data_IF_897537080759
#
_entry.id   IF_897537080759
#
_cell.length_a   1.000
_cell.length_b   1.000
_cell.length_c   1.000
_cell.angle_alpha   90.00
_cell.angle_beta   90.00
_cell.angle_gamma   90.00
#
_symmetry.space_group_name_H-M   'P 1'
#
loop_
_entity.id
_entity.type
_entity.pdbx_description
1 polymer ?
#
# COMPACT_ATOMS: atom_id res chain seq x y z
N UNK A 1 41.46 1.71 12.33
CA UNK A 1 41.21 0.38 12.10
C UNK A 1 41.12 0.13 10.83
N UNK A 2 41.95 -0.18 9.62
CA UNK A 2 42.03 0.14 8.19
C UNK A 2 40.80 -0.72 7.83
N UNK A 3 40.12 -0.78 6.70
CA UNK A 3 38.94 -1.68 6.33
C UNK A 3 39.92 -2.50 5.79
N UNK A 4 39.65 -3.39 5.67
CA UNK A 4 40.48 -4.75 5.19
C UNK A 4 39.42 -5.20 3.34
N UNK A 5 40.37 -4.46 2.70
CA UNK A 5 39.68 -5.32 1.50
C UNK A 5 39.30 -6.48 0.93
N UNK A 6 38.11 -6.87 1.50
CA UNK A 6 37.56 -7.97 1.23
C UNK A 6 37.98 -8.51 -0.63
N UNK A 7 38.60 -9.37 -0.77
CA UNK A 7 38.74 -10.33 -2.10
C UNK A 7 37.62 -10.72 -2.97
N UNK A 8 37.69 -9.63 -3.74
CA UNK A 8 36.39 -9.69 -5.02
C UNK A 8 35.89 -10.78 -4.77
N UNK A 9 34.54 -11.15 -4.75
CA UNK A 9 34.06 -12.61 -4.97
C UNK A 9 34.18 -13.51 -6.48
N UNK A 10 34.66 -12.73 -7.20
CA UNK A 10 34.51 -12.86 -8.60
C UNK A 10 35.71 -12.65 -9.41
N UNK A 11 37.14 -12.88 -8.81
CA UNK A 11 38.09 -12.54 -9.36
C UNK A 11 38.03 -13.52 -10.68
N UNK A 12 38.20 -13.32 -12.08
CA UNK A 12 38.84 -13.99 -12.52
C UNK A 12 36.87 -14.40 -13.27
N UNK A 13 36.38 -14.17 -13.00
CA UNK A 13 34.75 -14.00 -13.21
C UNK A 13 33.71 -12.82 -13.51
N UNK A 14 33.25 -12.68 -14.40
CA UNK A 14 32.32 -12.07 -14.80
C UNK A 14 31.54 -11.29 -13.42
N UNK A 15 31.06 -9.84 -13.35
CA UNK A 15 30.04 -9.61 -11.90
C UNK A 15 28.94 -9.62 -12.27
N UNK A 16 28.53 -9.50 -13.36
CA UNK A 16 27.22 -9.45 -13.78
C UNK A 16 26.79 -10.52 -14.73
N UNK A 17 25.39 -10.77 -14.85
CA UNK A 17 24.77 -11.94 -15.57
C UNK A 17 25.23 -11.51 -17.33
N UNK A 18 25.80 -12.72 -18.15
CA UNK A 18 26.04 -12.13 -19.51
C UNK A 18 24.34 -12.19 -20.17
N UNK A 19 23.67 -12.72 -19.84
CA UNK A 19 22.17 -12.26 -20.49
C UNK A 19 21.51 -11.04 -20.16
N UNK A 20 21.88 -10.43 -18.87
CA UNK A 20 21.98 -9.12 -18.02
C UNK A 20 21.89 -7.81 -19.01
N UNK A 21 23.62 -8.08 -19.61
CA UNK A 21 24.53 -7.15 -19.95
C UNK A 21 24.39 -7.11 -21.20
N UNK A 22 24.53 -8.54 -22.48
CA UNK A 22 23.46 -8.60 -23.21
C UNK A 22 22.60 -8.28 -23.83
N UNK A 23 21.43 -7.90 -23.17
CA UNK A 23 19.88 -7.28 -23.31
C UNK A 23 20.50 -5.72 -22.48
N UNK A 24 20.87 -5.36 -21.87
CA UNK A 24 21.57 -3.73 -21.82
C UNK A 24 22.16 -3.23 -23.26
N UNK A 25 23.08 -4.20 -23.64
CA UNK A 25 23.68 -3.66 -24.91
C UNK A 25 22.62 -3.63 -26.23
N UNK A 26 21.71 -4.55 -26.05
CA UNK A 26 20.69 -4.44 -27.06
C UNK A 26 19.65 -3.27 -27.12
N UNK A 27 19.08 -3.55 -25.55
CA UNK A 27 18.39 -2.39 -25.42
C UNK A 27 19.12 -0.17 -25.69
N UNK A 28 20.80 -0.46 -25.36
CA UNK A 28 21.49 0.25 -26.06
C UNK A 28 21.54 0.73 -27.38
N UNK A 29 20.92 -0.49 -28.51
CA UNK A 29 21.16 -0.61 -30.35
C UNK A 29 22.05 -1.49 -30.53
N UNK A 30 22.67 -2.19 -29.44
CA UNK A 30 23.70 -2.81 -30.26
C UNK A 30 22.68 -4.59 -30.94
N UNK A 31 23.62 -5.62 -31.46
CA UNK A 31 23.13 -6.78 -32.07
C UNK A 31 22.18 -7.53 -31.04
N UNK A 32 21.05 -8.44 -31.12
CA UNK A 32 20.25 -9.35 -30.14
C UNK A 32 21.77 -10.35 -29.79
N UNK A 33 22.53 -10.61 -30.31
CA UNK A 33 23.78 -11.64 -29.70
C UNK A 33 25.40 -11.24 -29.91
N UNK A 34 25.50 -10.04 -29.15
CA UNK A 34 26.61 -9.25 -28.97
C UNK A 34 27.49 -10.26 -28.86
N UNK A 35 29.09 -10.22 -29.05
CA UNK A 35 30.23 -10.90 -28.80
C UNK A 35 30.02 -10.84 -27.53
N UNK A 36 31.07 -12.15 -26.88
CA UNK A 36 31.40 -12.44 -25.81
C UNK A 36 32.53 -11.53 -25.28
N UNK A 37 33.36 -10.87 -25.82
CA UNK A 37 34.17 -9.90 -25.40
C UNK A 37 33.65 -9.21 -25.05
N UNK A 38 32.94 -8.25 -25.93
CA UNK A 38 31.67 -7.54 -25.92
C UNK A 38 31.70 -6.83 -24.60
N UNK A 39 30.83 -8.14 -24.05
CA UNK A 39 29.42 -8.17 -22.57
C UNK A 39 31.04 -8.21 -21.73
N UNK A 40 32.10 -9.15 -21.91
CA UNK A 40 33.43 -9.19 -20.97
C UNK A 40 34.21 -7.55 -20.54
N UNK A 41 34.27 -6.84 -21.94
CA UNK A 41 34.79 -5.44 -21.61
C UNK A 41 33.51 -4.98 -20.93
N UNK A 42 32.54 -5.11 -21.27
CA UNK A 42 31.41 -4.15 -20.36
C UNK A 42 31.40 -4.40 -19.22
N UNK A 43 31.77 -5.77 -18.63
CA UNK A 43 31.45 -6.04 -17.29
C UNK A 43 32.40 -5.20 -16.64
N UNK A 44 33.65 -5.52 -17.14
CA UNK A 44 34.88 -4.85 -16.67
C UNK A 44 34.35 -2.82 -16.55
N UNK A 45 34.24 -2.51 -17.70
CA UNK A 45 34.15 -0.98 -17.26
C UNK A 45 32.90 -1.16 -16.45
N UNK A 46 31.74 -1.46 -16.36
CA UNK A 46 30.47 -1.59 -15.54
C UNK A 46 31.21 -1.30 -13.98
N UNK A 47 31.93 -2.31 -13.75
CA UNK A 47 32.72 -2.53 -12.19
C UNK A 47 33.53 -1.37 -11.87
N UNK A 48 34.40 -1.08 -12.87
CA UNK A 48 34.87 0.02 -12.93
C UNK A 48 34.34 1.49 -12.68
N UNK A 49 33.47 1.74 -13.31
CA UNK A 49 32.32 2.61 -12.78
C UNK A 49 31.52 2.61 -11.64
N UNK A 50 31.30 1.33 -11.42
CA UNK A 50 30.73 1.53 -10.15
C UNK A 50 31.08 1.42 -8.69
N UNK A 51 32.13 0.87 -9.08
CA UNK A 51 33.97 1.03 -7.69
C UNK A 51 33.83 2.75 -8.06
N UNK A 52 34.34 3.31 -8.64
CA UNK A 52 34.77 4.82 -9.17
C UNK A 52 33.64 5.69 -8.49
N UNK A 53 32.54 5.38 -8.87
CA UNK A 53 31.31 6.46 -7.82
C UNK A 53 31.06 6.47 -6.54
N UNK A 54 31.24 4.87 -6.20
CA UNK A 54 31.37 4.37 -4.52
C UNK A 54 32.25 4.77 -3.93
N UNK A 55 33.47 5.04 -4.43
CA UNK A 55 34.70 5.88 -3.99
C UNK A 55 35.07 7.35 -3.44
N UNK A 56 33.99 7.92 -4.78
CA UNK A 56 33.55 9.37 -4.63
C UNK A 56 32.53 9.28 -3.51
N UNK A 57 31.44 8.47 -3.35
CA UNK A 57 30.42 8.73 -2.59
C UNK A 57 30.91 8.75 -0.96
N UNK A 58 31.82 7.47 -0.86
CA UNK A 58 32.34 7.06 0.23
C UNK A 58 33.68 8.50 0.84
N UNK A 59 34.12 8.86 -0.10
CA UNK A 59 34.91 10.25 0.83
C UNK A 59 33.77 10.82 1.06
N UNK A 60 33.12 11.29 0.22
CA UNK A 60 31.84 12.49 0.72
C UNK A 60 31.30 12.36 1.88
N UNK A 61 30.81 10.95 2.39
CA UNK A 61 30.33 10.44 3.34
C UNK A 61 31.06 10.67 4.67
N UNK A 62 32.60 10.56 4.52
CA UNK A 62 33.43 10.29 5.69
C UNK A 62 33.87 12.09 5.67
N UNK A 63 33.71 13.06 4.76
CA UNK A 63 33.68 14.50 5.25
C UNK A 63 32.60 14.62 5.93
N UNK A 64 31.66 14.17 5.78
CA UNK A 64 30.48 14.60 6.90
C UNK A 64 30.36 13.73 8.24
N UNK A 65 31.93 12.75 8.35
CA UNK A 65 32.13 12.53 9.73
C UNK A 65 31.43 11.12 9.58
N UNK A 66 30.44 10.30 8.51
CA UNK A 66 29.78 9.39 8.44
C UNK A 66 30.47 7.96 7.84
N UNK A 67 30.43 7.12 8.26
CA UNK A 67 30.80 5.52 8.02
C UNK A 67 29.70 4.81 6.91
N UNK A 68 28.91 5.23 7.09
CA UNK A 68 27.89 4.57 6.63
C UNK A 68 27.40 5.65 4.96
N UNK A 69 27.61 5.55 4.03
CA UNK A 69 27.33 6.29 2.67
C UNK A 69 25.65 5.98 2.35
N UNK A 70 25.60 7.71 2.41
CA UNK A 70 23.86 7.45 2.44
C UNK A 70 23.53 7.87 0.45
N UNK A 71 22.30 8.15 0.14
CA UNK A 71 21.94 8.45 -0.90
C UNK A 71 22.39 9.76 -1.56
N UNK A 72 22.07 10.83 -0.15
CA UNK A 72 23.07 12.33 -0.82
C UNK A 72 24.56 12.36 -1.43
N UNK A 73 24.85 11.46 -0.85
CA UNK A 73 26.82 11.14 -1.09
C UNK A 73 26.97 10.87 -2.63
N UNK A 74 25.49 10.13 -3.39
CA UNK A 74 25.75 9.91 -4.33
C UNK A 74 25.16 10.86 -5.39
N UNK A 75 24.77 11.48 -5.09
CA UNK A 75 24.18 12.95 -5.50
C UNK A 75 25.13 13.77 -5.69
N UNK A 76 25.98 14.18 -4.52
CA UNK A 76 27.15 14.98 -4.28
C UNK A 76 28.27 14.23 -5.29
N UNK A 77 28.69 12.72 -5.36
CA UNK A 77 29.34 12.81 -6.13
C UNK A 77 29.42 13.13 -8.12
N UNK A 78 27.81 12.63 -8.36
CA UNK A 78 27.53 13.12 -9.75
C UNK A 78 27.40 14.43 -9.79
N UNK A 79 27.40 14.84 -9.41
CA UNK A 79 27.24 16.57 -9.12
C UNK A 79 27.80 17.52 -10.58
N UNK A 80 28.66 16.92 -11.13
CA UNK A 80 29.82 17.58 -11.92
C UNK A 80 28.98 16.89 -13.60
N UNK A 81 27.91 15.90 -13.28
CA UNK A 81 27.01 14.97 -15.07
C UNK A 81 25.87 15.83 -14.58
N UNK A 82 25.18 16.59 -15.08
CA UNK A 82 23.87 16.98 -14.68
C UNK A 82 23.02 15.80 -15.47
N UNK A 83 22.62 14.98 -16.54
CA UNK A 83 22.59 14.41 -16.74
C UNK A 83 22.02 12.63 -16.13
N UNK A 84 23.59 12.60 -15.19
CA UNK A 84 23.08 11.87 -14.46
C UNK A 84 22.65 12.17 -12.53
N UNK A 85 22.53 13.17 -12.57
CA UNK A 85 21.38 13.62 -11.61
C UNK A 85 20.71 13.81 -12.08
N UNK A 86 19.91 14.46 -13.44
CA UNK A 86 18.48 14.17 -13.37
C UNK A 86 17.75 12.92 -13.46
N UNK A 87 18.71 11.96 -14.09
CA UNK A 87 18.26 10.42 -13.73
C UNK A 87 17.95 9.90 -12.35
N UNK A 88 19.01 10.65 -11.56
CA UNK A 88 19.03 10.11 -9.69
C UNK A 88 17.75 10.31 -9.29
N UNK A 89 17.31 11.69 -9.78
CA UNK A 89 16.14 12.33 -9.35
C UNK A 89 15.19 11.78 -9.26
N UNK A 90 14.69 11.62 -11.07
CA UNK A 90 13.49 10.82 -11.91
C UNK A 90 13.32 9.33 -10.58
N UNK A 91 14.52 8.59 -10.43
CA UNK A 91 14.72 7.06 -9.73
C UNK A 91 13.68 7.27 -8.59
N UNK A 92 14.27 8.72 -7.98
CA UNK A 92 13.75 8.78 -6.59
C UNK A 92 12.30 9.09 -6.57
N UNK A 93 11.37 10.27 -8.01
CA UNK A 93 10.45 10.55 -7.79
C UNK A 93 9.17 9.34 -7.85
N UNK A 94 9.98 7.99 -8.71
CA UNK A 94 9.33 7.20 -9.15
C UNK A 94 8.77 6.31 -8.63
N UNK A 95 9.86 6.08 -7.44
CA UNK A 95 10.16 5.41 -6.21
C UNK A 95 9.44 6.19 -5.28
N UNK A 96 9.01 7.62 -4.83
CA UNK A 96 8.53 8.09 -3.87
C UNK A 96 6.53 7.38 -4.64
N UNK A 97 6.42 8.18 -5.95
CA UNK A 97 4.93 7.75 -6.55
C UNK A 97 4.51 6.14 -6.02
N UNK A 98 5.32 5.26 -6.41
CA UNK A 98 5.25 3.99 -6.38
C UNK A 98 4.64 3.48 -5.04
N UNK A 99 5.38 4.19 -3.74
CA UNK A 99 5.17 4.43 -2.40
C UNK A 99 4.00 4.77 -1.94
N UNK A 100 3.56 6.01 -2.31
CA UNK A 100 2.40 6.43 -2.31
C UNK A 100 1.11 5.97 -3.19
N UNK A 101 0.81 5.33 -4.06
CA UNK A 101 0.75 4.08 -4.45
C UNK A 101 0.23 2.92 -3.76
N UNK A 102 1.17 2.61 -3.55
CA UNK A 102 0.92 1.25 -2.61
C UNK A 102 0.09 2.09 -1.39
N UNK A 103 0.31 3.17 -0.51
CA UNK A 103 -0.36 3.03 0.43
C UNK A 103 -1.68 3.69 -0.02
N UNK A 104 -1.82 4.11 -0.76
CA UNK A 104 -3.57 4.23 -1.01
C UNK A 104 -4.48 2.75 -1.83
N UNK A 105 -3.87 2.24 -2.38
CA UNK A 105 -4.21 0.70 -2.61
C UNK A 105 -4.47 0.34 -0.98
N UNK A 106 -3.28 0.10 -0.31
CA UNK A 106 -3.83 -0.63 1.34
C UNK A 106 -4.81 0.30 2.13
N UNK A 107 -4.89 1.73 1.63
CA UNK A 107 -6.05 2.20 2.87
C UNK A 107 -7.30 2.00 2.12
N UNK A 108 -7.41 1.64 0.92
CA UNK A 108 -8.72 1.23 -0.24
C UNK A 108 -9.22 0.24 0.14
N UNK A 109 -7.84 -0.90 0.14
CA UNK A 109 -8.08 -2.55 0.63
C UNK A 109 -8.57 -2.75 1.94
N UNK A 110 -8.19 -1.77 2.77
CA UNK A 110 -8.65 -1.55 3.98
C UNK A 110 -10.25 -0.92 4.58
N UNK A 111 -10.54 0.03 3.79
CA UNK A 111 -11.96 0.38 3.85
C UNK A 111 -13.08 0.15 3.49
N UNK A 112 -12.67 -1.05 1.97
CA UNK A 112 -13.27 -2.14 1.90
C UNK A 112 -13.55 -3.08 2.34
N UNK A 113 -12.72 -3.72 3.11
CA UNK A 113 -12.66 -4.79 3.80
C UNK A 113 -13.53 -4.30 5.12
N UNK A 114 -13.70 -3.06 5.76
CA UNK A 114 -13.98 -2.17 7.01
C UNK A 114 -15.58 -2.24 6.48
N UNK A 115 -15.80 -1.52 5.24
CA UNK A 115 -17.27 -1.99 4.69
C UNK A 115 -18.06 -3.08 4.72
N UNK A 116 -17.44 -4.14 3.97
CA UNK A 116 -17.84 -5.31 3.75
C UNK A 116 -17.68 -6.18 5.38
N UNK A 117 -17.30 -5.83 6.51
CA UNK A 117 -17.70 -6.35 7.98
C UNK A 117 -18.93 -5.80 8.38
N UNK A 118 -19.15 -4.28 8.30
CA UNK A 118 -19.78 -3.50 8.73
C UNK A 118 -21.11 -3.68 7.84
N UNK A 119 -21.36 -4.28 6.47
CA UNK A 119 -22.33 -4.56 5.95
C UNK A 119 -22.65 -6.45 7.01
N UNK A 120 -21.96 -7.27 6.88
CA UNK A 120 -22.16 -8.63 7.02
C UNK A 120 -22.81 -8.23 8.97
N UNK A 121 -21.97 -7.52 9.61
CA UNK A 121 -22.56 -6.66 10.89
C UNK A 121 -23.83 -6.41 10.94
N UNK A 122 -24.40 -5.41 9.89
CA UNK A 122 -25.73 -4.76 9.59
C UNK A 122 -26.91 -5.98 9.02
N UNK A 123 -26.16 -6.99 8.71
CA UNK A 123 -27.51 -8.17 8.01
C UNK A 123 -27.09 -9.45 9.47
N UNK A 124 -26.62 -9.31 10.22
CA UNK A 124 -26.31 -10.17 11.28
C UNK A 124 -27.66 -9.76 12.06
N UNK A 125 -27.58 -8.35 12.49
CA UNK A 125 -28.61 -8.17 13.10
C UNK A 125 -30.14 -7.64 12.94
N UNK A 126 -29.88 -7.84 11.38
CA UNK A 126 -30.93 -7.84 10.97
C UNK A 126 -32.19 -9.40 10.92
N UNK A 127 -31.03 -10.32 10.54
CA UNK A 127 -31.69 -11.52 10.96
C UNK A 127 -32.12 -11.84 12.27
N UNK A 128 -31.21 -11.86 13.37
CA UNK A 128 -31.51 -11.43 15.16
C UNK A 128 -32.67 -10.99 15.29
N UNK A 129 -33.49 -10.08 14.57
CA UNK A 129 -34.49 -9.13 14.87
C UNK A 129 -35.73 -10.05 14.11
N UNK A 130 -35.26 -11.30 13.25
CA UNK A 130 -36.90 -11.80 12.88
C UNK A 130 -37.04 -13.28 13.82
N UNK A 131 -35.99 -13.59 14.34
CA UNK A 131 -36.00 -14.82 15.34
C UNK A 131 -36.56 -14.49 16.80
N UNK A 132 -36.15 -13.10 16.85
CA UNK A 132 -37.09 -12.90 18.47
C UNK A 132 -38.61 -12.76 18.23
N UNK A 133 -38.91 -11.72 17.45
CA UNK A 133 -40.44 -11.96 17.33
C UNK A 133 -41.13 -13.23 17.42
N UNK A 134 -40.73 -14.52 16.44
CA UNK A 134 -41.36 -15.50 16.56
C UNK A 134 -41.37 -16.20 17.87
N UNK A 135 -40.54 -16.03 18.77
CA UNK A 135 -40.61 -16.65 20.16
C UNK A 135 -41.52 -15.91 20.87
N UNK A 136 -42.10 -14.54 20.82
CA UNK A 136 -42.98 -14.16 22.09
C UNK A 136 -44.11 -14.56 20.90
N UNK A 137 -44.57 -14.62 19.87
CA UNK A 137 -45.97 -14.81 19.67
C UNK A 137 -46.42 -16.54 19.88
N UNK A 138 -45.62 -17.80 20.34
CA UNK A 138 -45.54 -18.94 20.58
C UNK A 138 -45.75 -18.88 21.95
N UNK A 139 -45.33 -18.13 22.66
CA UNK A 139 -45.20 -18.05 24.59
C UNK A 139 -46.67 -17.53 25.02
N UNK A 140 -47.52 -16.56 23.96
CA UNK A 140 -49.09 -15.58 24.24
C UNK A 140 -50.03 -16.31 23.68
N UNK A 141 -49.55 -17.67 22.95
CA UNK A 141 -51.49 -18.73 22.69
C UNK A 141 -51.40 -19.75 23.98
N UNK A 142 -50.35 -19.97 24.56
CA UNK A 142 -50.78 -21.03 25.66
C UNK A 142 -51.64 -20.57 27.08
N UNK A 143 -51.92 -19.31 27.14
CA UNK A 143 -51.85 -18.68 28.23
C UNK A 143 -53.43 -18.11 28.35
N UNK A 144 -54.08 -18.20 27.45
CA UNK A 144 -55.41 -17.58 27.44
C UNK A 144 -56.89 -17.91 27.17
N UNK A 145 -56.98 -19.27 27.68
CA UNK A 145 -58.09 -20.05 27.81
C UNK A 145 -58.98 -20.75 28.88
N UNK A 146 -59.07 -19.75 29.74
CA UNK A 146 -60.41 -20.33 31.14
C UNK A 146 -60.14 -19.58 32.07
N UNK A 147 -61.59 -18.98 32.41
CA UNK A 147 -62.38 -17.70 32.92
C UNK A 147 -62.69 -16.58 32.19
N UNK A 148 -63.63 -16.04 31.93
CA UNK A 148 -65.11 -16.58 32.25
C UNK A 148 -64.88 -14.65 33.56
N UNK A 149 -66.16 -14.22 33.34
CA UNK A 149 -67.29 -14.22 33.07
C UNK A 149 -68.08 -12.78 33.35
N UNK A 150 -68.66 -12.37 32.49
CA UNK A 150 -69.91 -10.77 32.92
C UNK A 150 -69.09 -9.36 32.95
N UNK A 151 -70.04 -8.77 32.81
CA UNK A 151 -70.65 -7.65 33.27
C UNK A 151 -70.16 -5.99 32.52
N UNK A 152 -71.56 -5.67 32.20
CA UNK A 152 -71.69 -4.33 30.80
C UNK A 152 -71.47 -3.39 32.18
N UNK A 153 -71.88 -2.11 31.20
CA UNK A 153 -72.05 -0.83 31.89
C UNK A 153 -71.03 0.45 32.28
N UNK A 154 -70.97 1.21 31.18
CA UNK A 154 -71.15 2.68 31.55
C UNK A 154 -70.47 3.56 32.05
N UNK A 155 -70.49 4.97 31.09
CA UNK A 155 -70.04 6.28 31.66
C UNK A 155 -68.37 6.62 31.22
N UNK A 156 -68.40 7.83 30.56
CA UNK A 156 -69.08 9.40 30.11
C UNK A 156 -67.81 10.13 29.57
N UNK A 157 -69.00 10.89 28.60
CA UNK A 157 -67.83 11.73 27.34
C UNK A 157 -68.13 12.57 27.89
N UNK A 158 -66.75 14.12 27.51
CA UNK A 158 -67.02 15.73 27.47
C UNK A 158 -66.02 15.73 26.20
N UNK A 159 -66.43 16.51 25.08
CA UNK A 159 -66.30 16.96 24.41
C UNK A 159 -66.42 18.46 24.01
N UNK A 160 -65.90 19.31 24.09
CA UNK A 160 -65.60 21.18 23.66
C UNK A 160 -64.66 21.55 22.84
N UNK A 161 -64.77 21.58 21.56
CA UNK A 161 -64.89 22.97 20.75
C UNK A 161 -63.36 23.26 20.48
N UNK A 162 -62.93 24.10 20.12
CA UNK A 162 -63.40 24.24 17.97
C UNK A 162 -62.15 25.25 17.93
N UNK A 163 -61.60 24.88 16.54
CA UNK A 163 -62.39 25.48 15.07
C UNK A 163 -60.93 26.63 14.74
N UNK A 164 -60.65 26.45 13.77
CA UNK A 164 -60.48 27.43 12.75
C UNK A 164 -59.00 28.27 12.73
N UNK A 165 -58.47 28.69 11.15
CA UNK A 165 -58.59 28.40 10.11
C UNK A 165 -57.31 29.26 9.39
N UNK A 166 -56.67 28.46 8.32
CA UNK A 166 -57.24 28.61 7.33
C UNK A 166 -56.07 29.72 6.06
N UNK A 167 -56.02 28.99 5.26
CA UNK A 167 -55.13 29.77 3.71
C UNK A 167 -54.29 30.66 4.09
N UNK A 168 -52.73 30.37 3.65
CA UNK A 168 -52.53 30.87 1.94
C UNK A 168 -51.10 30.17 1.26
#
# INVERSE_FOLDING_TARGET
MEPRARAGKNVGKMNFGHNELAQLLYGHGDVRAPLNDTVRVLDEILTEFIQGVSFEATRAAQHAGRQKVKFEDFEFAMRRNPDYMGKIQEMFEKKKEIEAARKGFNIEDQLMKDADKEEKAAEKDRDKGVSKRGRKAMARMQIGEEDLEDGDDDLEMELLDGGSAGRR
#
